data_IF_985687568786
#
_entry.id   IF_985687568786
#
_cell.length_a   1.000
_cell.length_b   1.000
_cell.length_c   1.000
_cell.angle_alpha   90.00
_cell.angle_beta   90.00
_cell.angle_gamma   90.00
#
_symmetry.space_group_name_H-M   'P 1'
#
loop_
_entity.id
_entity.type
_entity.pdbx_description
1 polymer ?
#
# COMPACT_ATOMS: atom_id res chain seq x y z
N UNK A 1 -7.97 25.79 -1.09
CA UNK A 1 -9.43 25.69 -1.62
C UNK A 1 -10.24 25.08 -0.77
N UNK A 2 -9.92 24.42 0.36
CA UNK A 2 -10.56 23.61 0.99
C UNK A 2 -10.79 24.38 2.10
N UNK A 3 -9.67 24.99 2.97
CA UNK A 3 -9.45 25.79 3.64
C UNK A 3 -10.56 26.98 4.09
N UNK A 4 -10.86 27.45 2.80
CA UNK A 4 -11.87 28.48 2.39
C UNK A 4 -13.39 28.02 2.99
N UNK A 5 -13.94 26.82 3.11
CA UNK A 5 -15.37 26.23 3.81
C UNK A 5 -15.28 26.18 5.00
N UNK A 6 -14.36 26.09 6.02
CA UNK A 6 -14.58 25.87 7.89
C UNK A 6 -14.27 27.93 7.87
N UNK A 7 -13.93 28.87 6.87
CA UNK A 7 -13.12 30.36 7.48
C UNK A 7 -14.31 30.98 7.00
N UNK A 8 -15.04 30.78 6.07
CA UNK A 8 -16.09 31.41 5.06
C UNK A 8 -17.62 30.67 5.76
N UNK A 9 -17.70 29.14 5.81
CA UNK A 9 -18.79 29.07 5.46
C UNK A 9 -19.36 27.70 6.98
N UNK A 10 -18.98 28.21 7.90
CA UNK A 10 -18.85 27.24 9.40
C UNK A 10 -19.96 26.60 9.42
N UNK A 11 -21.26 27.24 9.01
CA UNK A 11 -22.29 26.47 8.78
C UNK A 11 -22.85 25.22 7.71
N UNK A 12 -21.66 25.41 6.87
CA UNK A 12 -22.06 24.19 5.72
C UNK A 12 -22.29 22.88 6.05
N UNK A 13 -22.58 21.89 5.53
CA UNK A 13 -22.25 20.51 5.66
C UNK A 13 -20.99 20.06 5.17
N UNK A 14 -20.36 20.37 4.44
CA UNK A 14 -19.21 20.48 3.94
C UNK A 14 -17.55 20.53 4.76
N UNK A 15 -18.22 21.43 6.07
CA UNK A 15 -16.93 21.60 6.43
C UNK A 15 -16.19 20.31 7.40
N UNK A 16 -16.76 19.52 7.91
CA UNK A 16 -16.13 18.06 8.21
C UNK A 16 -15.03 17.60 7.13
N UNK A 17 -15.66 17.46 5.97
CA UNK A 17 -15.02 16.72 4.98
C UNK A 17 -14.24 17.65 4.82
N UNK A 18 -13.99 19.11 4.67
CA UNK A 18 -13.09 19.78 4.08
C UNK A 18 -11.89 20.14 5.29
N UNK A 19 -12.02 19.80 6.48
CA UNK A 19 -11.37 19.36 7.84
C UNK A 19 -10.68 18.43 7.53
N UNK A 20 -11.28 17.06 7.19
CA UNK A 20 -10.61 16.43 6.65
C UNK A 20 -9.34 16.30 6.24
N UNK A 21 -9.66 16.81 4.79
CA UNK A 21 -9.23 17.32 3.47
C UNK A 21 -7.83 17.89 3.80
N UNK A 22 -8.26 19.21 4.53
CA UNK A 22 -7.18 20.18 5.25
C UNK A 22 -5.81 18.57 5.90
N UNK A 23 -6.51 18.24 6.93
CA UNK A 23 -5.73 17.54 7.38
C UNK A 23 -4.97 16.23 6.90
N UNK A 24 -5.67 15.88 5.62
CA UNK A 24 -4.55 15.31 5.04
C UNK A 24 -3.50 15.46 3.92
N UNK A 25 -4.00 16.48 3.65
CA UNK A 25 -2.77 17.42 2.78
C UNK A 25 -2.07 18.41 3.86
N UNK A 26 -1.81 18.33 4.83
CA UNK A 26 -0.65 18.57 5.74
C UNK A 26 0.06 17.09 6.45
N UNK A 27 -0.39 16.08 6.44
CA UNK A 27 0.33 15.01 6.53
C UNK A 27 1.01 14.88 5.50
N UNK A 28 0.27 15.05 3.69
CA UNK A 28 1.31 14.37 2.62
C UNK A 28 2.41 15.72 2.65
N UNK A 29 2.28 16.84 3.03
CA UNK A 29 3.17 17.64 3.36
C UNK A 29 4.24 17.49 4.82
N UNK A 30 4.34 16.82 4.97
CA UNK A 30 5.14 16.52 6.53
C UNK A 30 4.92 17.01 7.74
N UNK A 31 3.47 18.12 7.51
CA UNK A 31 3.37 18.37 8.79
C UNK A 31 1.99 17.81 9.58
N UNK A 32 2.72 17.22 10.26
CA UNK A 32 2.31 16.16 11.27
C UNK A 32 1.72 16.53 12.45
N UNK A 33 1.63 17.68 12.78
CA UNK A 33 1.52 18.16 13.95
C UNK A 33 0.37 18.56 13.71
N UNK A 34 0.52 19.43 12.89
CA UNK A 34 -0.75 20.54 12.50
C UNK A 34 -2.07 19.46 12.05
N UNK A 35 -1.86 18.20 11.23
CA UNK A 35 -2.67 17.37 11.06
C UNK A 35 -3.20 16.78 11.47
N UNK A 36 -2.26 15.97 12.82
CA UNK A 36 -2.98 15.63 13.63
C UNK A 36 -3.86 16.21 14.77
N UNK A 37 -3.63 17.62 14.82
CA UNK A 37 -4.62 18.56 15.71
C UNK A 37 -5.87 18.50 14.81
N UNK A 38 -5.78 18.95 13.25
CA UNK A 38 -7.40 19.22 12.70
C UNK A 38 -7.74 17.88 12.71
N UNK A 39 -7.10 16.53 12.51
CA UNK A 39 -8.03 15.47 12.57
C UNK A 39 -8.59 15.20 14.03
N UNK A 40 -8.01 15.33 14.69
CA UNK A 40 -8.60 15.63 16.24
C UNK A 40 -9.78 16.20 16.54
N UNK A 41 -9.71 17.46 15.83
CA UNK A 41 -11.08 18.62 15.61
C UNK A 41 -11.83 17.67 15.37
N UNK A 42 -11.86 17.28 14.24
CA UNK A 42 -12.66 16.46 13.27
C UNK A 42 -13.71 15.60 14.63
N UNK A 43 -12.66 14.47 14.48
CA UNK A 43 -13.41 13.64 16.16
C UNK A 43 -14.20 14.05 16.86
N UNK A 44 -13.62 15.55 17.69
CA UNK A 44 -14.46 15.94 18.71
C UNK A 44 -15.43 16.77 18.17
N UNK A 45 -15.51 17.54 17.38
CA UNK A 45 -16.56 18.51 16.90
C UNK A 45 -16.99 18.53 15.64
N UNK A 46 -17.20 17.31 14.70
CA UNK A 46 -17.60 17.00 13.41
C UNK A 46 -19.02 16.45 14.13
N UNK A 47 -19.77 17.00 12.98
CA UNK A 47 -21.52 16.56 13.28
C UNK A 47 -21.70 15.24 12.00
N UNK A 48 -20.83 15.57 11.26
CA UNK A 48 -21.08 13.84 10.41
C UNK A 48 -20.36 12.91 10.23
N UNK A 49 -20.76 11.39 10.85
CA UNK A 49 -20.19 10.64 11.70
C UNK A 49 -19.42 9.76 10.62
N UNK A 50 -19.83 9.82 8.79
CA UNK A 50 -18.69 8.98 8.25
C UNK A 50 -17.26 9.95 8.07
N UNK A 51 -17.96 11.67 8.12
CA UNK A 51 -16.46 12.52 8.03
C UNK A 51 -15.55 12.01 9.35
N UNK A 52 -15.99 11.96 10.57
CA UNK A 52 -15.41 11.55 11.45
C UNK A 52 -14.47 10.00 11.60
N UNK A 53 -15.61 9.23 10.89
CA UNK A 53 -14.53 7.61 10.38
C UNK A 53 -13.33 7.93 9.53
N UNK A 54 -13.63 8.83 8.65
CA UNK A 54 -12.59 8.93 8.03
C UNK A 54 -11.43 9.64 8.64
N UNK A 55 -11.81 11.37 9.09
CA UNK A 55 -10.70 11.74 10.03
C UNK A 55 -9.66 10.53 11.23
N UNK A 56 -11.00 9.68 11.59
CA UNK A 56 -9.65 8.86 12.68
C UNK A 56 -8.68 7.82 11.70
N UNK A 57 -9.16 6.99 10.71
CA UNK A 57 -8.70 6.48 9.71
C UNK A 57 -7.13 7.09 9.36
N UNK A 58 -7.73 9.29 9.17
CA UNK A 58 -6.38 9.38 8.81
C UNK A 58 -5.22 9.52 9.83
N UNK A 59 -5.71 10.02 11.08
CA UNK A 59 -5.39 10.21 12.26
C UNK A 59 -4.60 8.69 12.86
N UNK A 60 -5.45 7.71 12.59
CA UNK A 60 -4.74 6.17 12.74
C UNK A 60 -2.97 6.19 11.86
N UNK A 61 -3.58 6.81 10.92
CA UNK A 61 -2.21 6.75 9.33
C UNK A 61 -1.18 7.87 10.01
N UNK A 62 -1.44 8.59 10.37
CA UNK A 62 -0.75 10.22 11.05
C UNK A 62 0.01 9.57 12.20
N UNK A 63 -0.57 8.71 13.23
CA UNK A 63 0.48 8.14 14.37
C UNK A 63 1.21 6.93 13.24
N UNK A 64 0.66 6.49 12.56
CA UNK A 64 1.95 5.51 12.33
C UNK A 64 3.45 6.11 11.92
N UNK A 65 2.59 7.08 10.90
CA UNK A 65 3.83 8.00 10.31
C UNK A 65 4.92 8.54 11.54
N UNK A 66 4.40 9.31 12.37
CA UNK A 66 5.27 9.43 13.43
C UNK A 66 5.39 8.59 14.27
N UNK A 67 5.21 7.18 13.57
CA UNK A 67 5.82 6.24 14.85
C UNK A 67 4.65 5.48 16.29
N UNK A 68 3.96 6.85 16.43
CA UNK A 68 3.55 6.26 17.32
C UNK A 68 2.34 5.54 17.36
N UNK A 69 2.62 4.26 17.55
CA UNK A 69 1.95 2.75 16.81
C UNK A 69 1.16 2.73 18.47
N UNK A 70 1.12 3.14 19.78
CA UNK A 70 0.30 2.83 20.41
C UNK A 70 -0.78 3.58 20.20
N UNK A 71 -0.79 5.23 19.76
CA UNK A 71 -2.09 5.59 19.49
C UNK A 71 -2.78 5.10 18.67
N UNK A 72 -2.09 4.71 17.24
CA UNK A 72 -2.19 4.28 16.17
C UNK A 72 -3.48 2.92 16.49
N UNK A 73 -2.59 1.80 17.56
CA UNK A 73 -3.77 1.00 18.07
C UNK A 73 -5.14 0.88 18.45
N UNK A 74 -4.51 2.26 19.52
CA UNK A 74 -5.80 2.73 20.03
C UNK A 74 -6.69 2.74 19.82
N UNK A 75 -6.41 3.95 18.31
CA UNK A 75 -7.83 4.49 17.05
C UNK A 75 -8.01 2.97 16.36
N UNK A 76 -7.02 2.00 16.08
CA UNK A 76 -7.86 1.09 15.17
C UNK A 76 -8.52 -0.11 16.15
N UNK A 77 -8.26 0.10 17.50
CA UNK A 77 -9.60 -0.83 18.33
C UNK A 77 -10.87 0.27 18.28
N UNK A 78 -10.53 1.08 18.30
CA UNK A 78 -12.33 2.11 18.02
C UNK A 78 -12.89 1.86 16.83
N UNK A 79 -11.99 2.16 15.72
CA UNK A 79 -12.62 1.73 14.70
C UNK A 79 -13.47 0.45 14.41
N UNK A 80 -12.80 -0.86 14.82
CA UNK A 80 -13.10 -1.95 14.91
C UNK A 80 -14.49 -2.22 15.09
N UNK A 81 -15.35 -1.62 16.22
CA UNK A 81 -16.34 -1.35 16.42
C UNK A 81 -17.45 -0.07 15.89
N UNK A 82 -16.71 0.14 14.89
CA UNK A 82 -18.03 1.23 14.34
C UNK A 82 -18.72 0.78 13.26
N UNK A 83 -19.52 1.36 12.81
CA UNK A 83 -20.26 0.91 11.72
C UNK A 83 -19.73 1.63 10.38
N UNK A 84 -19.19 1.51 9.89
CA UNK A 84 -18.06 1.74 9.29
C UNK A 84 -18.84 1.93 7.64
N UNK A 85 -18.99 2.69 6.58
CA UNK A 85 -19.12 2.35 5.32
C UNK A 85 -17.81 1.64 4.59
N UNK A 86 -18.66 1.15 3.49
CA UNK A 86 -17.41 0.57 2.60
C UNK A 86 -16.05 1.41 2.33
N UNK A 87 -16.53 2.42 1.76
CA UNK A 87 -15.16 3.25 1.86
C UNK A 87 -14.26 3.30 3.34
N UNK A 88 -14.94 4.05 3.92
CA UNK A 88 -13.94 4.01 5.41
C UNK A 88 -13.54 2.29 5.73
N UNK A 89 -14.56 1.34 5.37
CA UNK A 89 -13.99 -0.29 5.75
C UNK A 89 -12.47 -0.36 5.12
N UNK A 90 -12.71 -0.15 3.97
CA UNK A 90 -11.28 -0.48 2.98
C UNK A 90 -10.18 0.37 3.55
N UNK A 91 -10.50 1.70 3.74
CA UNK A 91 -9.04 2.27 4.08
C UNK A 91 -8.62 2.04 5.53
N UNK A 92 -9.69 1.62 6.43
CA UNK A 92 -9.88 1.36 7.36
C UNK A 92 -8.31 0.03 7.56
N UNK A 93 -8.75 -0.89 6.75
CA UNK A 93 -8.08 -2.42 6.70
C UNK A 93 -6.79 -1.97 6.18
N UNK A 94 -7.00 -1.23 4.74
CA UNK A 94 -5.25 -0.81 4.20
C UNK A 94 -4.86 0.07 5.75
N UNK A 95 -4.99 0.96 6.48
CA UNK A 95 -3.62 1.84 7.01
C UNK A 95 -3.57 0.52 8.24
N UNK A 96 -4.31 0.06 8.58
CA UNK A 96 -4.44 -1.15 9.81
C UNK A 96 -2.91 -2.18 9.13
N UNK A 97 -3.28 -2.44 8.15
CA UNK A 97 -2.42 -3.60 7.54
C UNK A 97 -0.68 -1.94 7.37
N UNK A 98 -0.99 -1.61 6.92
CA UNK A 98 0.48 -0.43 7.01
C UNK A 98 0.97 -0.58 7.97
N UNK A 99 -0.04 -0.14 9.59
CA UNK A 99 0.59 0.19 10.55
C UNK A 99 1.24 -1.43 11.25
N UNK A 100 0.90 -2.46 10.51
CA UNK A 100 1.74 -3.90 10.93
C UNK A 100 2.76 -3.96 9.77
N UNK A 101 2.36 -3.26 8.68
CA UNK A 101 4.24 -3.63 8.04
C UNK A 101 4.95 -2.60 8.45
N UNK A 102 4.77 -1.46 8.89
CA UNK A 102 5.46 -0.45 9.70
C UNK A 102 6.47 -1.07 10.64
N UNK A 103 5.80 -1.95 11.40
CA UNK A 103 6.21 -2.90 12.80
C UNK A 103 6.96 -3.94 12.44
N UNK A 104 7.49 -4.10 11.23
CA UNK A 104 7.41 -5.07 10.65
C UNK A 104 7.14 -6.62 11.11
N UNK A 105 5.37 -6.44 11.60
CA UNK A 105 4.43 -8.00 11.91
C UNK A 105 3.79 -8.07 10.49
N UNK A 106 4.86 -8.42 9.28
CA UNK A 106 4.59 -9.00 8.16
C UNK A 106 3.27 -9.90 7.85
N UNK A 107 3.52 -11.13 8.70
CA UNK A 107 2.16 -12.05 9.06
C UNK A 107 0.99 -11.46 8.99
N UNK A 108 1.09 -10.64 10.46
CA UNK A 108 -0.10 -9.83 10.45
C UNK A 108 -0.78 -8.68 9.64
N UNK A 109 0.05 -8.39 8.69
CA UNK A 109 0.05 -7.42 7.27
C UNK A 109 -0.29 -7.88 6.79
N UNK A 110 -0.05 -9.14 6.07
CA UNK A 110 -0.46 -9.88 4.82
C UNK A 110 -2.28 -10.62 5.38
N UNK A 111 -2.18 -10.97 6.22
CA UNK A 111 -3.85 -11.26 6.64
C UNK A 111 -4.65 -10.75 6.58
N UNK A 112 -4.63 -9.33 6.97
CA UNK A 112 -5.62 -8.32 6.87
C UNK A 112 -5.55 -7.85 5.38
N UNK A 113 -4.34 -8.18 4.39
CA UNK A 113 -4.68 -7.65 2.75
C UNK A 113 -5.21 -8.70 2.30
N UNK A 114 -5.18 -9.90 2.62
CA UNK A 114 -5.56 -11.20 1.74
C UNK A 114 -7.26 -10.67 1.92
N UNK A 115 -7.74 -10.46 3.01
CA UNK A 115 -9.30 -10.39 3.36
C UNK A 115 -9.91 -9.25 2.66
N UNK A 116 -9.00 -7.87 2.36
CA UNK A 116 -9.14 -6.69 1.88
C UNK A 116 -9.25 -6.73 0.59
N UNK A 117 -8.04 -7.54 -0.73
CA UNK A 117 -8.36 -7.94 -1.76
C UNK A 117 -9.82 -7.56 -2.18
N UNK A 118 -10.40 -8.44 -1.58
CA UNK A 118 -11.27 -8.32 -2.83
C UNK A 118 -12.73 -7.34 -2.74
N UNK A 119 -12.52 -6.43 -1.45
CA UNK A 119 -13.01 -5.20 -1.37
C UNK A 119 -12.46 -4.13 -2.44
N UNK A 120 -10.95 -4.49 -3.26
CA UNK A 120 -10.40 -3.57 -3.89
C UNK A 120 -10.77 -3.13 -5.42
N UNK A 121 -11.14 -1.83 -6.25
CA UNK A 121 -11.13 -1.72 -7.00
C UNK A 121 -10.22 -2.40 -7.99
N UNK A 122 -10.31 -2.17 -9.39
CA UNK A 122 -9.07 -2.44 -10.24
C UNK A 122 -8.07 -1.21 -10.31
N UNK A 123 -7.47 -0.86 -10.14
CA UNK A 123 -6.60 0.31 -9.96
C UNK A 123 -5.01 0.54 -9.59
N UNK A 124 -4.53 1.37 -10.56
CA UNK A 124 -3.24 1.63 -10.13
C UNK A 124 -2.59 1.40 -8.42
N UNK A 125 -3.37 1.84 -7.85
CA UNK A 125 -3.23 1.61 -6.48
C UNK A 125 -3.25 0.39 -5.89
N UNK A 126 -4.03 -0.33 -5.63
CA UNK A 126 -4.32 -1.83 -5.66
C UNK A 126 -3.53 -2.58 -5.88
N UNK A 127 -2.84 -2.32 -7.40
CA UNK A 127 -1.44 -2.64 -8.01
C UNK A 127 -0.06 -2.66 -7.01
N UNK A 128 -0.45 -0.99 -6.59
CA UNK A 128 0.85 -1.12 -5.93
C UNK A 128 0.34 -1.82 -4.27
N UNK A 129 -0.51 -2.19 -4.13
CA UNK A 129 -1.11 -3.19 -2.47
C UNK A 129 -0.32 -4.28 -3.16
N UNK A 130 -0.66 -4.76 -4.36
CA UNK A 130 -0.33 -6.58 -4.19
C UNK A 130 1.59 -6.52 -4.63
N UNK A 131 2.16 -4.98 -5.02
CA UNK A 131 3.84 -5.44 -4.72
C UNK A 131 4.21 -5.62 -4.08
N UNK A 132 3.75 -4.66 -2.50
CA UNK A 132 4.00 -4.35 -1.49
C UNK A 132 3.73 -5.61 -0.29
N UNK A 133 2.43 -6.57 -0.97
CA UNK A 133 1.90 -7.71 -0.25
C UNK A 133 3.60 -8.75 -0.59
N UNK A 134 3.74 -8.91 -2.46
CA UNK A 134 4.85 -9.86 -3.17
C UNK A 134 5.84 -9.40 -2.09
N UNK A 135 6.44 -8.34 -1.67
CA UNK A 135 7.74 -7.74 -1.30
C UNK A 135 7.60 -8.70 -0.06
N UNK A 136 6.58 -8.39 1.17
CA UNK A 136 6.73 -8.87 2.34
C UNK A 136 6.54 -10.77 2.50
N UNK A 137 5.99 -11.05 1.28
CA UNK A 137 6.30 -12.36 1.07
C UNK A 137 7.58 -12.94 1.16
N UNK A 138 8.27 -12.42 -0.12
CA UNK A 138 9.66 -12.56 -0.43
C UNK A 138 10.53 -12.23 1.15
N UNK A 139 10.36 -11.27 1.97
CA UNK A 139 10.77 -11.00 3.33
C UNK A 139 10.57 -12.42 4.16
N UNK A 140 9.88 -13.04 3.97
CA UNK A 140 9.14 -13.78 4.91
C UNK A 140 9.78 -15.62 4.06
N UNK A 141 10.30 -15.44 2.77
CA UNK A 141 10.76 -16.49 2.22
C UNK A 141 9.90 -17.32 1.41
N UNK A 142 9.21 -16.52 1.30
CA UNK A 142 7.25 -17.25 0.84
C UNK A 142 7.17 -17.14 -0.79
N UNK A 143 8.29 -17.51 -1.78
CA UNK A 143 8.39 -17.05 -3.19
C UNK A 143 6.72 -17.40 -3.78
N UNK A 144 6.17 -18.16 -3.66
CA UNK A 144 5.34 -18.97 -4.31
C UNK A 144 4.18 -17.90 -3.90
N UNK A 145 3.69 -16.99 -2.53
CA UNK A 145 2.71 -16.69 -2.77
C UNK A 145 3.19 -15.31 -3.21
N UNK A 146 4.44 -14.78 -2.90
CA UNK A 146 5.17 -13.71 -3.61
C UNK A 146 4.45 -13.57 -5.18
N UNK A 147 4.87 -14.74 -5.33
CA UNK A 147 4.62 -14.74 -7.15
C UNK A 147 3.42 -14.44 -7.73
N UNK A 148 2.07 -14.94 -6.97
CA UNK A 148 0.46 -14.48 -7.18
C UNK A 148 0.38 -13.28 -7.51
N UNK A 149 1.12 -12.76 -6.20
CA UNK A 149 0.77 -10.81 -5.74
C UNK A 149 1.72 -9.89 -6.95
N UNK A 150 2.82 -10.70 -7.17
CA UNK A 150 3.77 -9.95 -8.60
C UNK A 150 2.59 -9.88 -10.28
N UNK A 151 2.18 -11.39 -10.00
CA UNK A 151 1.12 -11.10 -11.01
C UNK A 151 -0.03 -10.62 -11.05
N UNK A 152 -0.59 -10.47 -9.71
CA UNK A 152 -1.89 -9.77 -9.70
C UNK A 152 -2.06 -8.47 -9.70
N UNK A 153 -0.52 -7.52 -9.83
CA UNK A 153 -0.12 -6.55 -10.37
C UNK A 153 -0.38 -5.86 -11.86
N UNK A 154 -0.13 -7.10 -12.46
CA UNK A 154 -0.51 -6.88 -14.30
C UNK A 154 -1.83 -6.55 -14.01
N UNK A 155 -2.54 -7.51 -13.66
CA UNK A 155 -4.32 -7.48 -13.42
C UNK A 155 -4.92 -6.12 -12.93
N UNK A 156 -4.42 -5.41 -12.22
CA UNK A 156 -4.91 -4.11 -11.59
C UNK A 156 -3.81 -3.01 -12.48
N UNK A 157 -4.17 -3.04 -13.34
CA UNK A 157 -3.19 -1.10 -14.20
C UNK A 157 -2.46 -1.21 -13.75
N UNK A 158 -1.19 -1.33 -13.56
CA UNK A 158 0.19 -0.46 -12.91
C UNK A 158 0.54 0.28 -14.14
N UNK A 159 1.19 1.41 -13.23
CA UNK A 159 2.19 2.05 -14.16
C UNK A 159 3.42 1.46 -14.79
N UNK A 160 3.94 1.56 -15.72
CA UNK A 160 4.88 0.82 -16.58
C UNK A 160 6.10 0.22 -15.78
N UNK A 161 6.59 1.45 -15.24
CA UNK A 161 7.80 1.05 -13.98
C UNK A 161 7.30 0.02 -13.12
N UNK A 162 6.06 -0.07 -12.61
CA UNK A 162 5.48 -0.87 -11.24
C UNK A 162 5.55 -2.51 -11.77
N UNK A 163 4.88 -1.92 -13.10
CA UNK A 163 4.24 -3.30 -14.33
C UNK A 163 5.55 -4.39 -14.22
N UNK A 164 6.84 -4.02 -15.24
CA UNK A 164 8.00 -4.29 -15.62
C UNK A 164 8.69 -4.43 -13.84
N UNK A 165 8.78 -4.10 -12.70
CA UNK A 165 9.62 -4.59 -11.68
C UNK A 165 9.17 -6.05 -11.37
N UNK A 166 7.69 -5.89 -11.27
CA UNK A 166 6.32 -7.09 -10.79
C UNK A 166 6.44 -8.34 -11.43
N UNK A 167 6.91 -8.29 -12.97
CA UNK A 167 7.22 -8.99 -13.94
C UNK A 167 8.55 -9.87 -13.60
N UNK A 168 9.39 -8.94 -13.78
CA UNK A 168 11.10 -9.21 -13.20
C UNK A 168 11.02 -10.23 -12.57
N UNK A 169 10.16 -9.74 -10.89
CA UNK A 169 10.21 -10.43 -9.44
C UNK A 169 9.49 -11.42 -10.14
N UNK A 170 8.59 -11.53 -10.60
CA UNK A 170 7.82 -12.75 -10.82
C UNK A 170 8.72 -13.93 -11.58
N UNK A 171 9.59 -13.41 -12.63
CA UNK A 171 10.12 -14.83 -12.92
C UNK A 171 10.93 -14.77 -12.27
N UNK A 172 11.76 -13.92 -11.23
CA UNK A 172 12.90 -14.50 -10.38
C UNK A 172 12.67 -15.26 -9.83
N UNK A 173 11.15 -15.35 -9.14
CA UNK A 173 10.75 -16.22 -7.84
C UNK A 173 9.89 -17.29 -8.71
N UNK A 174 9.83 -17.54 -9.79
CA UNK A 174 9.56 -18.62 -10.57
C UNK A 174 10.73 -19.33 -10.74
N UNK A 175 11.83 -18.98 -11.18
CA UNK A 175 13.27 -19.52 -11.21
C UNK A 175 13.34 -20.01 -9.96
N UNK A 176 13.50 -19.34 -8.86
CA UNK A 176 13.70 -20.13 -7.82
C UNK A 176 13.14 -20.89 -6.69
N UNK A 177 11.63 -21.13 -7.03
CA UNK A 177 10.53 -22.16 -6.90
C UNK A 177 10.85 -23.23 -6.99
N UNK A 178 11.22 -23.09 -8.48
CA UNK A 178 11.43 -24.71 -9.26
C UNK A 178 12.46 -24.73 -10.56
N UNK A 179 13.01 -25.16 -10.24
CA UNK A 179 14.56 -24.96 -11.03
C UNK A 179 14.39 -25.51 -12.44
N UNK A 180 13.16 -26.32 -12.92
CA UNK A 180 12.63 -26.96 -14.08
C UNK A 180 11.99 -25.49 -15.17
N UNK A 181 11.19 -24.78 -14.12
CA UNK A 181 10.76 -23.43 -14.88
C UNK A 181 11.88 -22.63 -15.88
N UNK A 182 11.94 -22.94 -16.71
CA UNK A 182 12.79 -22.15 -17.66
C UNK A 182 12.03 -20.44 -18.01
N UNK A 183 12.66 -19.49 -17.60
CA UNK A 183 12.33 -17.95 -17.32
C UNK A 183 13.16 -17.03 -18.42
N UNK A 184 14.42 -18.18 -18.98
CA UNK A 184 14.75 -17.38 -19.77
C UNK A 184 14.40 -16.67 -21.16
N UNK A 185 13.51 -17.18 -21.79
CA UNK A 185 11.83 -16.42 -22.92
C UNK A 185 11.63 -15.25 -22.06
N UNK A 186 11.11 -15.49 -21.17
CA UNK A 186 10.82 -14.29 -20.27
C UNK A 186 11.95 -12.87 -19.98
N UNK A 187 12.69 -13.22 -19.84
CA UNK A 187 13.88 -12.67 -19.58
C UNK A 187 14.31 -11.45 -20.82
N UNK A 188 14.54 -12.60 -22.06
CA UNK A 188 14.79 -12.42 -23.37
C UNK A 188 14.19 -11.18 -24.06
N UNK A 189 12.56 -12.03 -23.71
CA UNK A 189 11.39 -10.78 -24.06
C UNK A 189 11.29 -9.41 -23.36
N UNK A 190 11.77 -9.52 -22.30
CA UNK A 190 11.67 -8.16 -21.49
C UNK A 190 13.42 -6.86 -21.99
N UNK A 191 14.67 -7.96 -22.07
CA UNK A 191 15.56 -7.58 -22.57
C UNK A 191 15.39 -6.69 -23.98
N UNK A 192 14.28 -7.24 -24.93
CA UNK A 192 14.44 -7.29 -26.51
C UNK A 192 13.29 -5.69 -26.58
N UNK A 193 12.19 -5.65 -25.51
CA UNK A 193 11.72 -4.43 -25.38
C UNK A 193 12.47 -2.78 -25.31
N UNK A 194 11.98 -2.47 -26.26
CA UNK A 194 12.93 -1.45 -26.61
C UNK A 194 12.36 -0.08 -25.12
N UNK A 195 11.11 -0.37 -24.55
CA UNK A 195 11.38 0.43 -23.55
C UNK A 195 11.61 -0.06 -22.35
N UNK A 196 12.75 -0.90 -22.31
CA UNK A 196 12.87 -1.45 -20.92
C UNK A 196 14.67 -1.00 -20.98
N UNK A 197 14.97 -0.54 -22.24
CA UNK A 197 16.48 0.06 -22.53
C UNK A 197 17.17 0.46 -21.19
N UNK A 198 16.82 1.27 -20.37
CA UNK A 198 17.50 1.88 -19.15
C UNK A 198 17.16 1.09 -18.36
N UNK A 199 16.11 0.07 -18.04
CA UNK A 199 16.38 -0.58 -16.88
C UNK A 199 17.05 -2.44 -17.46
N UNK A 200 18.12 -2.71 -18.11
CA UNK A 200 18.02 -3.44 -18.74
C UNK A 200 19.95 -4.13 -17.72
N UNK A 201 20.38 -3.09 -16.75
CA UNK A 201 21.04 -3.92 -15.75
C UNK A 201 20.43 -4.36 -14.73
N UNK A 202 18.91 -3.73 -14.51
CA UNK A 202 18.09 -5.00 -13.87
C UNK A 202 17.79 -6.33 -13.89
N UNK A 203 17.41 -6.10 -15.13
CA UNK A 203 17.54 -7.52 -15.72
C UNK A 203 18.54 -8.13 -15.51
N UNK A 204 19.76 -7.98 -15.97
CA UNK A 204 20.71 -8.83 -15.68
C UNK A 204 20.83 -8.97 -14.59
N UNK A 205 21.24 -8.35 -13.70
CA UNK A 205 21.47 -8.27 -11.78
C UNK A 205 20.12 -9.00 -11.51
N UNK A 206 19.18 -9.26 -11.95
CA UNK A 206 17.77 -10.39 -11.59
C UNK A 206 18.32 -11.85 -12.08
N UNK A 207 18.94 -11.98 -13.31
CA UNK A 207 19.33 -13.02 -13.84
C UNK A 207 20.91 -13.56 -12.88
N UNK A 208 21.84 -12.98 -12.88
CA UNK A 208 22.58 -13.05 -12.16
C UNK A 208 22.40 -13.65 -10.09
N UNK A 209 21.37 -13.01 -9.79
CA UNK A 209 20.78 -13.50 -8.73
C UNK A 209 19.80 -14.68 -8.42
N UNK A 210 19.39 -15.26 -9.65
CA UNK A 210 18.89 -16.35 -9.94
C UNK A 210 20.32 -17.64 -10.25
N UNK A 211 21.24 -17.54 -11.06
CA UNK A 211 22.91 -18.22 -11.42
C UNK A 211 23.44 -18.39 -10.49
N UNK A 212 23.19 -17.46 -9.04
CA UNK A 212 24.15 -17.38 -8.23
C UNK A 212 23.19 -18.59 -6.78
N UNK A 213 22.25 -17.91 -6.81
CA UNK A 213 21.51 -19.19 -5.88
C UNK A 213 21.45 -20.43 -6.46
N UNK A 214 20.98 -20.56 -7.65
CA UNK A 214 21.21 -21.99 -8.32
C UNK A 214 22.70 -22.93 -8.25
N UNK A 215 23.28 -21.97 -7.96
CA UNK A 215 24.82 -22.81 -7.69
C UNK A 215 25.55 -23.08 -8.86
N UNK A 216 25.48 -22.19 -10.24
CA UNK A 216 25.26 -22.58 -11.30
C UNK A 216 26.85 -21.42 -11.67
N UNK A 217 28.00 -21.37 -10.60
CA UNK A 217 29.11 -20.87 -11.36
C UNK A 217 29.58 -21.32 -12.34
N UNK A 218 30.36 -20.96 -13.57
CA UNK A 218 31.35 -21.00 -14.16
C UNK A 218 32.68 -21.58 -13.99
#
# INVERSE_FOLDING_TARGET
KASLVPDRHQNSRWVDNALVLIGRARLYKGQFTDGIETLRYVNAKGRDEEDKHEGLIWLMRAYVETKDYNSALSVAEFLRSQPLNDENTRNYYLVKAYLHQQKQEYPLALGILEETFSLLPKSEETARIHFAAAQMYDLLDKPKAANLHYEAVGRNRPSYDLGFFANMNSLQNAALTDATISTESGFKRMLNDRKNSDLRDRLYYSMGVIETRKKNYP
#
